data_IF_317274320987
#
_entry.id   IF_317274320987
#
_cell.length_a   1.000
_cell.length_b   1.000
_cell.length_c   1.000
_cell.angle_alpha   90.00
_cell.angle_beta   90.00
_cell.angle_gamma   90.00
#
_symmetry.space_group_name_H-M   'P 1'
#
loop_
_entity.id
_entity.type
_entity.pdbx_description
1 polymer ?
#
# COMPACT_ATOMS: atom_id res chain seq x y z
N UNK A 1 -4.44 1.83 -4.90
CA UNK A 1 -4.22 3.17 -4.27
C UNK A 1 -4.30 4.68 -5.95
N UNK A 2 -5.18 5.45 -5.08
CA UNK A 2 -5.46 6.85 -6.15
C UNK A 2 -4.49 7.69 -6.53
N UNK A 3 -4.47 8.25 -7.41
CA UNK A 3 -3.25 9.03 -7.34
C UNK A 3 -3.57 10.64 -6.57
N UNK A 4 -4.55 10.53 -6.16
CA UNK A 4 -4.99 12.04 -5.29
C UNK A 4 -5.27 11.15 -3.80
N UNK A 5 -4.49 11.25 -2.93
CA UNK A 5 -4.63 10.84 -1.48
C UNK A 5 -6.12 11.40 -0.84
N UNK A 6 -6.63 10.73 -0.54
CA UNK A 6 -7.83 11.19 0.20
C UNK A 6 -7.23 11.78 1.49
N UNK A 7 -8.02 12.86 1.91
CA UNK A 7 -7.32 13.88 3.38
C UNK A 7 -7.39 12.76 4.86
N UNK A 8 -8.79 11.82 4.45
CA UNK A 8 -7.98 11.53 6.52
C UNK A 8 -6.94 10.40 5.63
N UNK A 9 -6.67 9.65 5.28
CA UNK A 9 -5.22 9.03 4.44
C UNK A 9 -3.65 10.06 5.10
N UNK A 10 -3.83 11.29 4.25
CA UNK A 10 -2.59 12.35 4.40
C UNK A 10 -2.74 12.41 6.17
N UNK A 11 -4.09 12.70 6.82
CA UNK A 11 -4.10 12.97 8.57
C UNK A 11 -3.87 11.77 9.23
N UNK A 12 -4.41 10.47 8.78
CA UNK A 12 -2.89 9.38 9.59
C UNK A 12 -1.86 9.30 8.92
N UNK A 13 -1.31 9.47 7.73
CA UNK A 13 0.23 9.65 7.84
C UNK A 13 1.36 10.49 8.44
N UNK A 14 0.28 11.80 8.58
CA UNK A 14 1.14 12.56 9.17
C UNK A 14 1.64 12.40 11.28
N UNK A 15 0.42 11.98 11.37
CA UNK A 15 0.87 11.39 12.42
C UNK A 15 1.36 9.99 12.69
N UNK A 16 2.02 9.11 11.86
CA UNK A 16 3.27 8.14 12.19
C UNK A 16 4.15 8.53 12.11
N UNK A 17 5.31 7.86 12.44
CA UNK A 17 6.86 8.13 12.97
C UNK A 17 6.82 7.88 10.96
N UNK A 18 8.28 8.71 10.43
CA UNK A 18 7.96 8.83 9.17
C UNK A 18 8.91 7.19 9.01
N UNK A 19 10.22 7.13 9.79
CA UNK A 19 10.62 5.71 9.64
C UNK A 19 9.58 4.47 10.02
N UNK A 20 8.53 4.45 10.48
CA UNK A 20 7.10 3.08 9.87
C UNK A 20 6.23 3.14 8.68
N UNK A 21 6.37 4.17 8.13
CA UNK A 21 5.66 4.21 6.47
C UNK A 21 6.52 4.00 5.44
N UNK A 22 6.05 2.77 5.01
CA UNK A 22 6.66 2.65 3.54
C UNK A 22 5.57 2.12 2.65
N UNK A 23 6.24 1.87 1.28
CA UNK A 23 5.74 1.91 -0.21
C UNK A 23 6.05 0.56 -0.38
N UNK A 24 5.45 0.15 -1.59
CA UNK A 24 6.31 -0.57 -2.84
C UNK A 24 6.63 -0.29 -3.94
N UNK A 25 7.28 -1.06 -4.60
CA UNK A 25 7.34 -0.51 -6.01
C UNK A 25 5.91 -0.94 -7.18
N UNK A 26 5.34 -1.77 -6.81
CA UNK A 26 4.08 -2.66 -7.36
C UNK A 26 3.23 -1.09 -6.67
N UNK A 27 3.40 -0.43 -5.72
CA UNK A 27 2.12 0.75 -5.58
C UNK A 27 2.98 1.68 -6.51
N UNK A 28 4.01 2.15 -6.75
CA UNK A 28 4.99 3.31 -7.60
C UNK A 28 3.98 3.30 -8.68
N UNK A 29 4.53 1.83 -9.21
CA UNK A 29 3.94 1.37 -10.51
C UNK A 29 2.63 1.54 -10.78
N UNK A 30 1.49 1.23 -9.93
CA UNK A 30 0.17 1.26 -10.55
C UNK A 30 -0.45 3.11 -10.29
N UNK A 31 0.88 3.67 -9.53
CA UNK A 31 0.08 5.12 -9.25
C UNK A 31 0.88 5.87 -10.91
N UNK A 32 2.27 5.44 -10.80
CA UNK A 32 2.45 6.20 -12.36
C UNK A 32 2.01 5.88 -13.61
N UNK A 33 1.16 4.11 -13.66
CA UNK A 33 0.35 4.19 -14.27
C UNK A 33 -1.05 4.77 -14.54
N UNK A 34 -1.36 4.97 -13.72
CA UNK A 34 -2.96 5.96 -13.19
C UNK A 34 -2.60 7.17 -14.04
N UNK A 35 -1.34 7.66 -13.51
CA UNK A 35 -1.30 9.25 -14.16
C UNK A 35 -1.24 9.42 -15.25
N UNK A 36 0.01 8.67 -16.10
CA UNK A 36 0.52 8.27 -17.12
C UNK A 36 -1.40 8.42 -18.46
N UNK A 37 -1.80 7.38 -17.77
CA UNK A 37 -3.23 7.80 -18.34
C UNK A 37 -4.33 8.18 -18.76
N UNK A 38 -3.80 9.63 -17.69
CA UNK A 38 -4.28 10.85 -18.26
C UNK A 38 -4.30 11.43 -18.80
N UNK A 39 -5.22 12.11 -19.40
CA UNK A 39 -4.95 13.21 -20.28
C UNK A 39 -3.85 14.16 -20.57
N UNK A 40 -3.05 14.43 -21.36
CA UNK A 40 -1.75 15.11 -21.55
C UNK A 40 -2.50 16.59 -21.04
N UNK A 41 -1.82 17.36 -20.28
CA UNK A 41 -2.26 18.92 -19.86
C UNK A 41 -1.87 19.03 -17.98
N UNK A 42 -2.18 20.14 -17.58
CA UNK A 42 -1.52 20.56 -16.56
C UNK A 42 -1.60 19.50 -15.52
N UNK A 43 -2.67 19.11 -15.14
CA UNK A 43 -3.04 17.94 -14.44
C UNK A 43 -2.23 16.53 -14.09
N UNK A 44 -1.81 16.39 -15.67
CA UNK A 44 -1.33 15.17 -15.64
C UNK A 44 0.62 15.36 -15.03
N UNK A 45 0.93 16.44 -15.50
CA UNK A 45 2.15 17.19 -15.15
C UNK A 45 2.37 17.46 -13.79
N UNK A 46 1.31 17.99 -13.13
CA UNK A 46 1.29 18.51 -11.77
C UNK A 46 1.59 17.05 -11.11
N UNK A 47 0.22 16.15 -11.66
CA UNK A 47 0.40 14.83 -10.48
C UNK A 47 1.52 13.79 -10.50
N UNK A 48 2.54 14.24 -11.75
CA UNK A 48 3.39 13.55 -11.88
C UNK A 48 4.73 13.83 -11.35
N UNK A 49 4.78 15.30 -11.12
CA UNK A 49 5.68 15.61 -10.24
C UNK A 49 5.44 15.60 -9.08
N UNK A 50 4.17 15.53 -8.20
CA UNK A 50 3.90 15.65 -7.05
C UNK A 50 4.28 14.02 -6.59
N UNK A 51 4.10 13.35 -7.57
CA UNK A 51 4.26 11.21 -6.84
C UNK A 51 5.92 11.42 -7.04
N UNK A 52 6.57 11.88 -8.26
CA UNK A 52 7.45 11.72 -8.24
C UNK A 52 8.61 12.51 -6.66
N UNK A 53 8.24 13.50 -6.21
CA UNK A 53 8.90 14.01 -5.28
C UNK A 53 8.58 13.12 -4.09
N UNK A 54 7.09 13.04 -4.07
CA UNK A 54 6.52 11.87 -3.04
C UNK A 54 7.66 10.64 -2.41
N UNK A 55 8.23 9.69 -3.67
CA UNK A 55 8.59 8.57 -3.33
C UNK A 55 9.85 9.10 -3.12
N UNK A 56 10.53 10.35 -4.11
CA UNK A 56 11.90 10.43 -3.71
C UNK A 56 12.39 10.97 -1.85
N UNK A 57 11.51 11.78 -1.47
CA UNK A 57 11.46 12.85 -0.75
C UNK A 57 10.92 11.91 1.12
N UNK A 58 9.58 11.12 0.46
CA UNK A 58 9.26 11.09 1.83
C UNK A 58 9.41 9.16 1.93
N UNK A 59 9.64 8.63 0.85
CA UNK A 59 9.97 7.28 0.80
C UNK A 59 11.32 6.69 1.10
N UNK A 60 12.49 7.56 1.04
CA UNK A 60 13.77 7.54 0.80
C UNK A 60 14.23 6.07 1.95
N UNK A 61 14.55 4.98 0.79
CA UNK A 61 15.12 3.55 1.58
C UNK A 61 13.71 3.48 1.65
N UNK A 62 12.89 3.23 1.84
CA UNK A 62 11.50 2.91 2.08
C UNK A 62 10.55 2.31 1.36
N UNK A 63 10.74 1.93 -0.25
CA UNK A 63 10.37 1.58 -1.41
C UNK A 63 10.65 0.08 -1.49
N UNK A 64 9.76 -0.80 -0.75
CA UNK A 64 9.91 -2.29 -0.66
C UNK A 64 10.12 -2.81 -2.12
N UNK A 65 10.77 -3.65 -2.60
CA UNK A 65 10.84 -4.12 -3.76
C UNK A 65 10.18 -5.53 -3.72
N UNK A 66 9.65 -6.12 -5.07
CA UNK A 66 9.04 -7.53 -5.37
C UNK A 66 10.76 -8.44 -5.10
N UNK A 67 11.09 -9.13 -3.74
CA UNK A 67 12.15 -9.84 -4.21
C UNK A 67 11.91 -11.24 -3.73
N UNK A 68 12.78 -12.66 -3.57
CA UNK A 68 13.13 -13.63 -3.06
C UNK A 68 12.02 -14.10 -2.32
N UNK A 69 11.64 -13.02 -1.09
CA UNK A 69 10.81 -13.11 0.17
C UNK A 69 9.61 -13.46 -0.35
N UNK A 70 9.18 -12.05 -1.10
CA UNK A 70 8.08 -11.89 -1.43
C UNK A 70 7.74 -12.96 -2.41
N UNK A 71 8.40 -13.37 -3.44
CA UNK A 71 8.36 -13.97 -4.64
C UNK A 71 7.99 -15.76 -3.47
N UNK A 72 8.73 -16.07 -2.66
CA UNK A 72 8.21 -17.24 -1.74
C UNK A 72 6.60 -17.59 -0.97
N UNK A 73 6.11 -15.88 -0.56
CA UNK A 73 5.14 -15.56 -0.02
C UNK A 73 4.04 -15.94 -1.07
N UNK A 74 3.48 -15.59 -2.13
CA UNK A 74 2.88 -15.55 -2.92
C UNK A 74 2.27 -16.42 -3.22
N UNK A 75 2.52 -17.74 -3.86
CA UNK A 75 1.71 -18.38 -3.92
C UNK A 75 0.46 -18.82 -2.86
N UNK A 76 0.79 -18.82 -1.09
CA UNK A 76 0.56 -19.07 0.04
C UNK A 76 -0.69 -18.03 0.05
N UNK A 77 -0.50 -17.05 -0.14
CA UNK A 77 -1.50 -15.81 -0.28
C UNK A 77 -2.42 -15.70 -1.14
N UNK A 78 -2.34 -15.76 -2.43
CA UNK A 78 -3.36 -16.63 -3.82
C UNK A 78 -4.19 -17.74 -3.52
N UNK A 79 -3.61 -18.60 -2.61
CA UNK A 79 -4.52 -20.07 -2.45
C UNK A 79 -5.41 -19.93 -1.37
N UNK A 80 -4.70 -19.57 -0.23
CA UNK A 80 -5.80 -18.77 0.61
C UNK A 80 -7.10 -18.07 0.11
N UNK A 81 -7.11 -17.42 -0.52
CA UNK A 81 -8.26 -16.29 -1.08
C UNK A 81 -8.70 -17.36 -1.51
N UNK A 82 -8.01 -18.45 -2.58
CA UNK A 82 -8.82 -18.77 -3.41
C UNK A 82 -9.65 -20.11 -2.96
N UNK A 83 -9.14 -20.82 -1.79
CA UNK A 83 -10.02 -21.67 -0.97
C UNK A 83 -11.06 -21.17 -0.17
N UNK A 84 -10.76 -19.99 0.25
CA UNK A 84 -11.50 -19.09 1.12
C UNK A 84 -12.62 -18.64 0.11
N UNK A 85 -12.93 -18.29 -1.04
CA UNK A 85 -13.86 -18.54 -2.07
C UNK A 85 -13.66 -16.84 -2.74
N UNK A 86 -12.63 -16.02 -1.99
CA UNK A 86 -12.32 -14.69 -2.55
C UNK A 86 -11.31 -14.76 -3.03
N UNK A 87 -10.76 -14.96 -4.35
CA UNK A 87 -9.95 -14.19 -5.00
C UNK A 87 -9.50 -13.40 -4.86
N UNK A 88 -8.03 -13.07 -4.45
CA UNK A 88 -7.08 -11.83 -4.94
C UNK A 88 -6.67 -11.60 -6.19
N UNK A 89 -7.18 -9.89 -6.25
CA UNK A 89 -6.60 -9.09 -7.13
C UNK A 89 -4.99 -9.51 -7.61
N UNK A 90 -4.39 -9.52 -8.66
CA UNK A 90 -2.85 -9.42 -8.94
C UNK A 90 -2.09 -8.61 -8.34
N UNK A 91 -2.13 -7.91 -8.09
CA UNK A 91 -1.29 -6.60 -7.68
C UNK A 91 -1.58 -6.58 -6.32
N UNK A 92 -2.54 -6.43 -5.66
CA UNK A 92 -2.97 -6.91 -4.34
C UNK A 92 -2.12 -8.39 -3.81
N UNK A 93 -2.07 -9.40 -4.66
CA UNK A 93 -1.41 -10.49 -4.08
C UNK A 93 0.15 -9.88 -4.26
N UNK A 94 0.81 -9.28 -4.69
CA UNK A 94 2.42 -8.93 -4.97
C UNK A 94 2.22 -7.91 -3.49
N UNK A 95 1.67 -7.18 -3.28
CA UNK A 95 1.46 -6.08 -2.49
C UNK A 95 2.09 -6.85 -1.41
N UNK A 96 0.33 -7.50 -0.78
CA UNK A 96 0.32 -8.49 0.08
C UNK A 96 1.56 -9.18 0.72
N UNK A 97 2.18 -9.86 -0.76
CA UNK A 97 3.49 -10.93 -0.41
C UNK A 97 4.79 -10.17 0.39
N UNK A 98 4.52 -9.31 -0.66
CA UNK A 98 5.40 -7.90 -0.35
C UNK A 98 5.77 -7.61 0.96
N UNK A 99 4.28 -6.95 2.02
CA UNK A 99 4.38 -6.79 2.93
C UNK A 99 4.22 -7.79 3.97
N UNK A 100 4.12 -9.14 3.79
CA UNK A 100 4.49 -10.29 4.69
C UNK A 100 6.00 -10.80 4.89
N UNK A 101 6.68 -10.83 3.49
CA UNK A 101 7.73 -11.12 3.68
C UNK A 101 8.61 -9.98 4.79
N UNK A 102 8.10 -8.50 4.51
CA UNK A 102 8.66 -7.10 5.20
C UNK A 102 8.44 -7.31 6.69
N UNK A 103 7.47 -8.47 6.94
CA UNK A 103 6.93 -7.97 8.44
C UNK A 103 5.81 -6.94 8.56
N UNK A 104 5.29 -6.73 7.79
CA UNK A 104 4.79 -5.14 7.63
C UNK A 104 2.71 -5.62 7.51
N UNK A 105 2.13 -4.37 8.00
CA UNK A 105 1.20 -4.34 8.08
C UNK A 105 0.46 -3.54 6.81
N UNK A 106 -0.57 -3.65 6.06
CA UNK A 106 -1.12 -3.07 5.29
C UNK A 106 -2.03 -1.88 5.97
N UNK A 107 -1.89 -0.70 5.52
CA UNK A 107 -2.45 0.31 5.55
C UNK A 107 -3.50 0.90 4.29
N UNK A 108 -5.06 0.50 4.27
CA UNK A 108 -5.95 0.34 3.45
C UNK A 108 -7.22 0.62 3.73
N UNK A 109 -7.81 1.17 2.75
CA UNK A 109 -9.60 1.54 3.14
C UNK A 109 -10.14 0.04 2.62
N UNK A 110 -9.24 -0.94 1.48
CA UNK A 110 -10.15 -1.78 1.01
C UNK A 110 -9.60 -2.94 1.70
N UNK A 111 -10.80 -3.27 3.19
CA UNK A 111 -10.04 -4.43 3.92
C UNK A 111 -10.35 -5.98 2.74
N UNK A 112 -11.47 -5.97 2.24
CA UNK A 112 -11.96 -7.02 1.17
C UNK A 112 -10.90 -7.67 0.36
N UNK A 113 -10.17 -6.34 -0.08
CA UNK A 113 -8.88 -6.75 -0.65
C UNK A 113 -7.76 -7.21 0.13
N UNK A 114 -7.79 -7.33 1.08
CA UNK A 114 -6.69 -7.82 1.93
C UNK A 114 -7.12 -9.04 3.02
N UNK A 115 -8.11 -9.51 3.08
CA UNK A 115 -8.81 -9.97 3.96
C UNK A 115 -8.18 -11.42 3.88
N UNK A 116 -7.73 -12.35 4.56
CA UNK A 116 -6.99 -13.74 4.33
C UNK A 116 -6.02 -13.51 4.36
N UNK A 117 -5.02 -12.91 4.35
CA UNK A 117 -3.79 -12.98 3.71
C UNK A 117 -2.94 -12.96 4.57
N UNK A 118 -3.30 -12.87 6.27
CA UNK A 118 -1.93 -13.29 6.93
C UNK A 118 -1.42 -12.17 7.48
N UNK A 119 -2.00 -11.08 7.10
CA UNK A 119 -1.54 -9.28 7.72
C UNK A 119 -2.55 -8.91 8.50
N UNK A 120 -2.32 -8.22 9.43
CA UNK A 120 -2.45 -6.94 9.90
C UNK A 120 -2.88 -5.87 8.97
N UNK A 121 -4.44 -5.53 9.11
CA UNK A 121 -4.84 -4.33 8.20
C UNK A 121 -5.32 -3.03 8.95
N UNK A 122 -4.68 -2.11 8.64
CA UNK A 122 -5.05 -0.90 9.10
C UNK A 122 -6.04 -0.22 8.40
N UNK A 123 -6.89 0.39 8.29
CA UNK A 123 -8.09 1.70 8.05
C UNK A 123 -7.60 3.01 8.01
N UNK A 124 -7.11 3.73 7.27
CA UNK A 124 -6.72 4.84 7.37
C UNK A 124 -7.92 5.72 7.73
N UNK A 125 -9.29 5.43 6.85
CA UNK A 125 -10.49 6.23 6.91
C UNK A 125 -11.19 6.29 7.94
N UNK A 126 -11.25 5.32 9.05
CA UNK A 126 -11.65 5.22 10.18
C UNK A 126 -11.37 5.93 11.24
N UNK A 127 -12.07 6.36 12.14
CA UNK A 127 -11.31 6.99 13.50
C UNK A 127 -11.31 6.35 14.45
N UNK A 128 -9.98 5.87 14.53
CA UNK A 128 -9.21 5.16 15.74
C UNK A 128 -9.17 6.05 17.04
N UNK A 129 -10.16 5.15 18.13
CA UNK A 129 -9.60 5.38 19.11
C UNK A 129 -8.18 5.31 19.50
N UNK A 130 -7.21 6.46 20.84
CA UNK A 130 -6.45 6.15 20.87
C UNK A 130 -5.16 4.54 21.10
N UNK A 131 -6.27 4.04 21.81
CA UNK A 131 -6.00 2.63 21.88
C UNK A 131 -5.42 1.93 20.54
N UNK A 132 -6.53 2.13 19.11
CA UNK A 132 -6.01 1.22 18.23
C UNK A 132 -4.64 2.13 17.37
N UNK A 133 -4.45 3.45 17.74
CA UNK A 133 -3.61 3.75 16.97
C UNK A 133 -2.26 3.15 17.46
N UNK A 134 -2.38 2.36 19.02
CA UNK A 134 -0.82 1.51 19.15
C UNK A 134 -0.96 0.19 18.49
N UNK A 135 -2.35 -0.01 17.72
CA UNK A 135 -1.64 -0.96 17.21
C UNK A 135 -0.78 -1.38 16.43
N UNK A 136 -0.58 -2.30 15.44
CA UNK A 136 0.36 -3.20 15.54
C UNK A 136 1.54 -2.25 14.43
N UNK A 137 2.38 -2.96 14.84
CA UNK A 137 3.23 -2.44 14.46
C UNK A 137 3.44 -3.63 13.84
N UNK A 138 4.56 -3.47 13.35
CA UNK A 138 5.50 -4.03 12.18
C UNK A 138 6.35 -5.57 13.22
#
# INVERSE_FOLDING_TARGET
MRAEPHPAVLAWMAVQPRTLLYTTHINQAEILYGITALPEGRRRTALAATAMAMFAEDFPGRILPFEAGAAARYPGVVLARQQAGNPIEKFDALIAATALAAGASIATRDFGGFTGCGLAIVNPWERHDRHRARLPRL
#
